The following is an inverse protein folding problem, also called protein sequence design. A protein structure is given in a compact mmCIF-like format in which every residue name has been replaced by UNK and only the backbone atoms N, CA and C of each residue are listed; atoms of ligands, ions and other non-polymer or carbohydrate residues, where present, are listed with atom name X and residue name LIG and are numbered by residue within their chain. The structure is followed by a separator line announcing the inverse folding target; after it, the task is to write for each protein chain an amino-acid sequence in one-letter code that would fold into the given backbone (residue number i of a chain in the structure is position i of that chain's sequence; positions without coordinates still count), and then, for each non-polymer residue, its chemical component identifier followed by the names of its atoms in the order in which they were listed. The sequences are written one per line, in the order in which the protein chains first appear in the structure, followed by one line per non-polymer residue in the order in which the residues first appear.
data_IF_503779375276
#
_entry.id   IF_503779375276
#
_cell.length_a   1.000
_cell.length_b   1.000
_cell.length_c   1.000
_cell.angle_alpha   90.00
_cell.angle_beta   90.00
_cell.angle_gamma   90.00
#
_symmetry.space_group_name_H-M   'P 1'
#
loop_
_entity.id
_entity.type
_entity.pdbx_description
1 polymer ?
#
# COMPACT_ATOMS: atom_id res chain seq x y z
N UNK A 1 -7.74 17.11 16.29
CA UNK A 1 -6.35 17.47 15.72
C UNK A 1 -5.70 15.78 16.81
N UNK A 2 -5.46 15.00 16.30
CA UNK A 2 -4.77 13.92 16.20
C UNK A 2 -3.37 14.00 17.13
N UNK A 3 -3.15 13.46 17.90
CA UNK A 3 -1.64 13.76 18.64
C UNK A 3 -0.95 12.23 17.99
N UNK A 4 0.64 12.55 17.70
CA UNK A 4 1.45 12.11 17.28
C UNK A 4 2.07 10.71 18.12
N UNK A 5 1.06 9.89 18.82
CA UNK A 5 1.08 8.90 20.00
C UNK A 5 0.20 7.67 19.48
N UNK A 6 -0.03 7.92 17.90
CA UNK A 6 -0.73 6.90 17.50
C UNK A 6 0.35 6.26 16.15
N UNK A 7 1.06 6.82 16.03
CA UNK A 7 2.49 6.76 14.95
C UNK A 7 2.95 5.27 14.94
N UNK A 8 3.32 4.03 14.29
CA UNK A 8 3.47 2.87 14.65
C UNK A 8 4.93 2.81 13.14
N UNK A 9 6.27 2.62 13.93
CA UNK A 9 7.01 2.75 12.60
C UNK A 9 7.55 0.83 12.87
N UNK A 10 7.66 0.18 11.67
CA UNK A 10 7.51 -1.35 10.97
C UNK A 10 8.76 -1.99 10.27
N UNK A 11 9.54 -2.74 11.22
CA UNK A 11 10.90 -3.23 10.77
C UNK A 11 9.40 -4.46 9.75
N UNK A 12 10.04 -4.89 8.66
CA UNK A 12 8.99 -5.66 8.04
C UNK A 12 9.36 -7.07 8.49
N UNK A 13 8.10 -7.89 8.94
CA UNK A 13 7.70 -9.37 8.60
C UNK A 13 6.30 -9.76 8.97
N UNK A 14 5.92 -9.76 7.79
CA UNK A 14 4.51 -10.23 7.84
C UNK A 14 4.05 -9.98 6.26
N UNK A 15 3.10 -10.89 5.36
CA UNK A 15 2.87 -11.60 4.49
C UNK A 15 2.12 -9.93 3.72
N UNK A 16 3.47 -9.45 2.84
CA UNK A 16 3.13 -8.39 2.01
C UNK A 16 2.20 -9.52 0.67
N UNK A 17 0.66 -8.74 0.40
CA UNK A 17 0.14 -9.51 -0.84
C UNK A 17 0.24 -8.43 -1.77
N UNK A 18 1.15 -8.19 -2.17
CA UNK A 18 1.20 -7.54 -3.93
C UNK A 18 0.04 -7.85 -4.90
N UNK A 19 -1.42 -7.51 -4.60
CA UNK A 19 -2.73 -7.77 -5.66
C UNK A 19 -2.12 -7.18 -6.64
N UNK A 20 -1.53 -7.70 -7.89
CA UNK A 20 -1.09 -6.82 -9.12
C UNK A 20 -2.46 -8.12 -9.71
N UNK A 21 -3.69 -7.44 -9.94
CA UNK A 21 -4.76 -7.75 -10.64
C UNK A 21 -4.38 -8.45 -12.05
N UNK A 22 -4.11 -9.54 -12.68
CA UNK A 22 -3.75 -9.99 -13.87
C UNK A 22 -5.22 -10.08 -14.36
N UNK A 23 -5.31 -9.29 -15.33
CA UNK A 23 -6.34 -9.50 -16.43
C UNK A 23 -5.69 -9.99 -17.95
N UNK A 24 -4.50 -10.86 -18.41
CA UNK A 24 -4.44 -10.42 -19.84
C UNK A 24 -2.65 -10.85 -20.08
N UNK A 25 -2.21 -11.62 -19.89
CA UNK A 25 -1.50 -12.16 -21.25
C UNK A 25 -0.95 -13.79 -21.22
N UNK A 26 -1.10 -14.30 -22.05
CA UNK A 26 -0.26 -15.57 -22.58
C UNK A 26 -0.84 -16.90 -22.00
N UNK A 27 -1.71 -17.73 -22.73
CA UNK A 27 -2.00 -19.39 -22.72
C UNK A 27 -0.40 -20.33 -22.36
N UNK A 28 -1.14 -21.09 -21.43
CA UNK A 28 -0.03 -22.17 -21.66
C UNK A 28 0.24 -22.82 -19.96
N UNK A 29 -1.00 -23.74 -19.03
CA UNK A 29 -0.37 -24.65 -18.22
C UNK A 29 -1.81 -25.06 -18.13
N UNK A 30 -2.26 -26.57 -18.21
CA UNK A 30 -3.18 -27.17 -18.08
C UNK A 30 -3.16 -27.90 -16.73
N UNK A 31 -4.43 -27.15 -16.31
CA UNK A 31 -4.93 -27.78 -15.00
C UNK A 31 -6.77 -27.86 -14.85
N UNK A 32 -6.98 -29.12 -14.46
CA UNK A 32 -7.85 -29.76 -14.74
C UNK A 32 -9.14 -29.20 -14.06
N UNK A 33 -10.22 -29.32 -15.61
CA UNK A 33 -11.33 -29.31 -15.19
C UNK A 33 -11.90 -30.07 -14.10
N UNK A 34 -12.13 -29.35 -12.81
CA UNK A 34 -12.92 -30.05 -11.45
C UNK A 34 -14.26 -28.97 -11.92
N UNK A 35 -15.83 -29.85 -12.38
CA UNK A 35 -16.96 -29.45 -12.47
C UNK A 35 -17.52 -28.26 -11.44
N UNK A 36 -18.19 -27.42 -12.16
CA UNK A 36 -18.71 -26.56 -11.31
C UNK A 36 -20.18 -27.46 -11.19
N UNK A 37 -20.87 -27.41 -9.84
CA UNK A 37 -21.68 -28.34 -9.53
C UNK A 37 -22.22 -26.68 -9.03
N UNK A 38 -23.76 -26.47 -9.70
CA UNK A 38 -24.54 -25.86 -9.30
C UNK A 38 -25.70 -26.26 -7.60
N UNK A 39 -25.47 -25.55 -6.81
CA UNK A 39 -26.21 -25.81 -5.62
C UNK A 39 -27.21 -24.81 -5.68
N UNK A 40 -28.44 -24.82 -5.43
CA UNK A 40 -29.34 -23.65 -5.80
C UNK A 40 -29.31 -23.75 -3.79
N UNK A 41 -30.49 -22.79 -3.82
CA UNK A 41 -30.75 -22.08 -2.30
C UNK A 41 -30.12 -21.72 -0.99
N UNK A 42 -30.39 -20.56 -0.15
CA UNK A 42 -30.79 -19.99 0.37
C UNK A 42 -30.67 -18.50 0.43
N UNK A 43 -31.14 -17.27 0.30
CA UNK A 43 -31.19 -15.56 0.80
C UNK A 43 -30.01 -15.38 1.21
N UNK A 44 -29.78 -14.13 0.99
CA UNK A 44 -29.15 -12.84 1.46
C UNK A 44 -27.72 -12.16 1.52
N UNK A 45 -27.05 -12.81 0.61
CA UNK A 45 -25.56 -11.69 1.01
C UNK A 45 -24.72 -12.46 -0.95
N UNK A 46 -24.58 -11.30 -1.54
CA UNK A 46 -23.66 -11.57 -2.00
C UNK A 46 -22.09 -11.67 -1.83
N UNK A 47 -21.48 -12.33 -1.53
CA UNK A 47 -20.26 -12.67 -0.93
C UNK A 47 -19.13 -13.07 -2.13
N UNK A 48 -18.62 -11.62 -2.55
CA UNK A 48 -17.38 -11.61 -3.28
C UNK A 48 -16.20 -13.07 -2.83
N UNK A 49 -16.07 -14.00 -3.47
CA UNK A 49 -15.22 -15.62 -3.68
C UNK A 49 -14.02 -14.36 -3.91
N UNK A 50 -13.09 -13.79 -3.46
CA UNK A 50 -12.14 -13.42 -3.96
C UNK A 50 -10.98 -14.87 -4.55
N UNK A 51 -10.31 -15.02 -5.88
CA UNK A 51 -10.04 -16.31 -6.26
C UNK A 51 -9.16 -16.88 -4.97
N UNK A 52 -8.18 -16.32 -4.32
CA UNK A 52 -7.86 -16.48 -3.47
C UNK A 52 -8.19 -16.67 -1.90
N UNK A 53 -8.77 -17.45 -1.49
CA UNK A 53 -9.72 -17.86 -0.26
C UNK A 53 -8.69 -17.59 1.36
N UNK A 54 -7.99 -17.04 1.56
CA UNK A 54 -7.01 -16.63 2.90
C UNK A 54 -7.84 -16.10 3.93
N UNK A 55 -8.55 -14.87 3.81
CA UNK A 55 -9.19 -14.03 5.01
C UNK A 55 -9.78 -14.93 5.68
N UNK A 56 -10.53 -15.92 4.94
CA UNK A 56 -11.63 -16.71 6.06
C UNK A 56 -11.38 -17.88 6.92
N UNK A 57 -9.79 -17.68 6.94
CA UNK A 57 -9.01 -18.80 7.65
C UNK A 57 -8.30 -18.15 8.87
N UNK A 58 -8.03 -17.49 9.28
CA UNK A 58 -7.00 -16.35 10.00
C UNK A 58 -7.94 -15.38 10.66
N UNK A 59 -7.14 -15.10 12.17
CA UNK A 59 -7.68 -14.04 13.08
C UNK A 59 -6.50 -13.32 13.40
N UNK A 60 -5.95 -13.44 12.04
CA UNK A 60 -4.96 -12.10 12.12
C UNK A 60 -5.54 -10.82 11.27
N UNK A 61 -4.85 -9.36 11.62
CA UNK A 61 -4.77 -8.37 10.96
C UNK A 61 -4.02 -8.58 9.69
N UNK A 62 -4.87 -8.01 8.39
CA UNK A 62 -4.60 -7.87 7.17
C UNK A 62 -4.00 -6.55 6.48
N UNK A 63 -3.38 -6.25 6.16
CA UNK A 63 -2.74 -5.27 5.31
C UNK A 63 -2.69 -5.27 3.66
N UNK A 64 -3.12 -4.40 3.20
CA UNK A 64 -3.32 -4.38 1.83
C UNK A 64 -2.61 -2.66 1.04
N UNK A 65 -1.25 -3.36 0.41
CA UNK A 65 -0.32 -2.28 -0.37
C UNK A 65 -0.39 -2.20 -1.67
N UNK A 66 -0.54 -0.84 -2.21
CA UNK A 66 -0.17 -0.39 -3.66
C UNK A 66 0.70 0.47 -3.85
N UNK A 67 1.46 -0.10 -5.35
CA UNK A 67 2.38 0.96 -5.93
C UNK A 67 1.42 1.97 -6.85
N UNK A 68 2.02 3.41 -6.94
CA UNK A 68 0.86 4.24 -7.74
C UNK A 68 2.73 4.68 -8.32
N UNK A 69 2.09 5.14 -9.37
CA UNK A 69 2.86 6.10 -10.28
C UNK A 69 2.22 7.62 -10.47
N UNK A 70 2.83 8.52 -10.39
CA UNK A 70 2.20 9.94 -10.92
C UNK A 70 2.27 9.84 -12.45
N UNK A 71 0.90 9.73 -13.55
CA UNK A 71 0.83 9.88 -15.06
C UNK A 71 1.25 11.43 -14.98
N UNK A 72 0.82 11.20 -16.60
CA UNK A 72 1.43 12.95 -17.20
C UNK A 72 0.37 13.50 -16.72
N UNK A 73 -0.99 13.27 -16.54
CA UNK A 73 -1.83 14.64 -15.75
C UNK A 73 -1.41 14.40 -14.60
N UNK A 74 -0.84 14.33 -13.97
CA UNK A 74 -0.80 14.69 -12.59
C UNK A 74 -1.17 13.78 -11.51
N UNK A 75 -1.91 12.66 -12.05
CA UNK A 75 -2.34 11.55 -11.24
C UNK A 75 -1.86 10.92 -10.49
N UNK A 76 -2.13 10.22 -9.65
CA UNK A 76 -1.67 8.62 -9.28
C UNK A 76 -2.73 7.47 -9.56
N UNK A 77 -1.56 6.71 -10.54
CA UNK A 77 -2.49 5.69 -10.88
C UNK A 77 -1.63 4.01 -10.26
N UNK A 78 -2.44 2.82 -10.07
CA UNK A 78 -1.69 1.58 -10.27
C UNK A 78 -1.07 1.29 -11.68
N UNK A 79 -0.23 0.43 -12.13
CA UNK A 79 0.06 -0.15 -12.98
C UNK A 79 -1.34 -0.44 -13.98
N UNK A 80 -2.31 -0.66 -13.23
CA UNK A 80 -3.33 -1.33 -13.85
C UNK A 80 -3.96 0.00 -14.36
N UNK A 81 -3.85 1.44 -13.77
CA UNK A 81 -4.44 2.04 -13.82
C UNK A 81 -5.53 2.83 -12.86
N UNK A 82 -5.61 2.32 -11.56
CA UNK A 82 -6.85 2.29 -10.47
C UNK A 82 -5.85 3.46 -9.96
N UNK A 83 -6.91 4.63 -9.10
CA UNK A 83 -6.44 5.48 -7.72
C UNK A 83 -6.24 4.80 -6.94
N UNK A 84 -5.79 5.80 -6.21
CA UNK A 84 -5.35 5.33 -4.71
C UNK A 84 -6.88 5.57 -3.42
N UNK A 85 -7.60 6.34 -4.38
CA UNK A 85 -9.43 6.19 -3.66
C UNK A 85 -9.81 4.96 -4.07
N UNK A 86 -9.90 4.89 -4.97
CA UNK A 86 -10.61 2.96 -5.70
C UNK A 86 -9.79 2.22 -5.10
N UNK A 87 -8.38 1.99 -4.99
CA UNK A 87 -7.41 0.86 -4.38
C UNK A 87 -8.08 0.30 -3.40
N UNK A 88 -8.03 2.18 -2.09
CA UNK A 88 -8.69 1.93 -0.77
C UNK A 88 -9.85 1.15 -0.65
N UNK A 89 -10.71 1.88 -1.22
CA UNK A 89 -12.52 0.93 -1.11
C UNK A 89 -12.52 0.00 -1.68
N UNK A 90 -11.69 -0.94 -2.57
CA UNK A 90 -11.54 -2.20 -3.13
C UNK A 90 -11.07 -3.07 -1.63
N UNK A 91 -9.95 -2.72 -1.30
CA UNK A 91 -9.33 -3.22 -0.43
C UNK A 91 -9.74 -3.41 0.82
N UNK A 92 -10.70 -2.76 1.16
CA UNK A 92 -11.28 -2.26 2.75
C UNK A 92 -12.87 -3.43 2.20
N UNK A 93 -13.48 -3.76 0.81
CA UNK A 93 -14.60 -4.55 0.68
C UNK A 93 -13.75 -5.86 0.39
N UNK A 94 -12.51 -6.17 0.16
CA UNK A 94 -12.18 -7.46 -0.18
C UNK A 94 -11.74 -8.16 1.62
N UNK A 95 -11.69 -7.24 2.27
CA UNK A 95 -11.50 -7.35 3.59
C UNK A 95 -10.39 -7.04 4.40
N UNK A 96 -9.26 -5.76 4.04
CA UNK A 96 -8.03 -5.30 4.50
C UNK A 96 -8.43 -4.40 6.03
N UNK A 97 -7.93 -4.63 6.72
CA UNK A 97 -8.19 -3.42 8.11
C UNK A 97 -7.04 -2.58 7.91
N UNK A 98 -5.67 -2.97 7.44
CA UNK A 98 -4.93 -1.49 6.94
C UNK A 98 -4.93 -1.52 5.29
N UNK A 99 -4.81 -0.03 5.00
CA UNK A 99 -4.75 0.28 3.50
C UNK A 99 -3.38 0.85 3.34
N UNK A 100 -2.57 0.59 2.54
CA UNK A 100 -1.39 1.58 2.18
C UNK A 100 -0.72 1.38 0.35
N UNK A 101 0.30 2.59 1.16
CA UNK A 101 1.10 2.31 -0.23
C UNK A 101 2.69 2.01 0.16
N UNK A 102 3.10 1.54 -1.42
CA UNK A 102 5.06 1.25 -0.77
C UNK A 102 5.39 1.47 -2.07
N UNK A 103 6.82 1.71 -2.14
CA UNK A 103 7.76 1.76 -2.79
C UNK A 103 7.30 2.69 -4.63
N UNK A 104 7.98 2.34 -5.56
CA UNK A 104 7.61 3.68 -6.55
C UNK A 104 7.98 5.11 -6.62
N UNK A 105 7.71 5.88 -5.20
CA UNK A 105 8.14 7.06 -5.23
C UNK A 105 8.59 7.44 -4.04
N UNK A 106 9.02 8.61 -3.87
CA UNK A 106 10.11 9.12 -2.77
C UNK A 106 8.42 9.79 -1.36
N UNK A 107 8.95 10.01 -0.48
CA UNK A 107 7.89 10.57 0.92
C UNK A 107 7.17 11.80 0.37
N UNK A 108 7.70 12.54 -0.35
CA UNK A 108 7.21 13.84 -1.11
C UNK A 108 5.97 13.50 -1.50
N UNK A 109 6.01 12.53 -2.80
CA UNK A 109 4.67 12.10 -3.30
C UNK A 109 4.23 11.27 -2.41
N UNK A 110 4.01 10.71 -1.53
CA UNK A 110 3.50 9.91 -0.75
C UNK A 110 2.39 10.68 -0.24
N UNK A 111 2.47 12.15 0.17
CA UNK A 111 1.66 12.89 0.70
C UNK A 111 0.20 12.56 -0.30
N UNK A 112 0.81 13.14 -1.77
CA UNK A 112 -0.54 13.43 -2.66
C UNK A 112 -1.34 12.10 -2.38
N UNK A 113 -0.92 10.68 -2.51
CA UNK A 113 -1.54 9.45 -2.51
C UNK A 113 -2.23 9.33 -1.26
N UNK A 114 -1.69 9.65 -0.10
CA UNK A 114 -2.40 9.63 1.21
C UNK A 114 -3.60 10.55 1.49
N UNK A 115 -3.62 11.18 1.30
CA UNK A 115 -4.44 12.35 1.37
C UNK A 115 -5.68 11.52 0.48
N UNK A 116 -5.64 11.29 -0.72
CA UNK A 116 -6.48 10.73 -1.59
C UNK A 116 -7.10 9.26 -1.05
N UNK A 117 -6.32 8.47 -0.48
CA UNK A 117 -6.81 7.39 0.35
C UNK A 117 -7.44 7.74 1.91
N UNK A 118 -7.05 8.36 2.32
CA UNK A 118 -7.66 9.04 3.60
C UNK A 118 -8.70 9.61 3.50
N UNK A 119 -9.16 10.23 2.15
CA UNK A 119 -10.59 11.03 1.60
C UNK A 119 -11.64 10.01 1.60
N UNK A 120 -10.82 8.81 0.73
CA UNK A 120 -11.86 7.63 0.46
C UNK A 120 -12.09 6.67 1.78
N UNK A 121 -11.21 6.79 2.77
CA UNK A 121 -10.99 5.76 4.05
C UNK A 121 -10.76 6.55 5.21
N UNK A 122 -11.73 7.35 5.84
CA UNK A 122 -11.70 8.42 6.88
C UNK A 122 -11.31 7.59 7.99
N UNK A 123 -11.82 6.34 7.99
CA UNK A 123 -11.44 5.87 9.82
C UNK A 123 -10.53 4.57 9.83
N UNK A 124 -9.93 3.79 8.28
CA UNK A 124 -8.68 2.89 8.30
C UNK A 124 -7.46 3.48 8.19
N UNK A 125 -6.82 2.52 8.87
CA UNK A 125 -5.57 2.97 9.25
C UNK A 125 -4.60 2.88 7.72
N UNK A 126 -3.84 4.33 7.32
CA UNK A 126 -2.91 4.34 6.51
C UNK A 126 -1.58 3.44 6.70
N UNK A 127 -1.04 2.62 6.01
CA UNK A 127 0.69 2.43 6.01
C UNK A 127 1.32 3.27 5.04
N UNK A 128 2.41 3.56 5.49
CA UNK A 128 3.19 4.34 3.80
C UNK A 128 4.71 3.64 4.57
N UNK A 129 5.04 2.73 2.94
CA UNK A 129 6.47 2.67 3.21
C UNK A 129 7.17 3.87 1.70
N UNK A 130 7.91 4.47 2.12
CA UNK A 130 8.21 5.58 1.47
C UNK A 130 9.93 4.91 0.57
N UNK A 131 9.97 4.92 -0.62
CA UNK A 131 11.69 5.21 -1.16
C UNK A 131 11.92 6.39 -0.65
N UNK A 132 13.73 6.20 -0.09
CA UNK A 132 14.69 6.89 -0.05
C UNK A 132 15.02 7.97 -1.47
N UNK A 133 13.43 8.56 -1.92
CA UNK A 133 13.73 9.70 -2.75
C UNK A 133 13.22 8.59 -4.22
N UNK A 134 13.34 8.90 -5.39
CA UNK A 134 13.28 8.66 -6.60
C UNK A 134 14.71 7.98 -7.14
N UNK A 135 14.27 6.97 -7.76
CA UNK A 135 15.70 6.22 -7.98
C UNK A 135 16.31 7.10 -9.18
N UNK A 136 17.69 7.44 -9.30
CA UNK A 136 18.45 7.93 -9.99
C UNK A 136 19.44 6.81 -10.47
N UNK A 137 19.67 6.38 -11.59
CA UNK A 137 20.56 5.60 -12.56
C UNK A 137 21.82 6.39 -12.20
N UNK A 138 23.08 5.70 -11.61
CA UNK A 138 24.47 6.53 -11.66
C UNK A 138 25.22 5.16 -11.95
N UNK A 139 25.67 5.01 -13.23
CA UNK A 139 26.51 4.49 -13.99
C UNK A 139 25.69 2.59 -14.06
N UNK A 140 24.56 2.83 -14.22
CA UNK A 140 24.23 1.76 -13.96
C UNK A 140 23.69 0.92 -12.44
N UNK A 141 23.66 1.45 -11.62
CA UNK A 141 23.13 1.73 -10.53
C UNK A 141 21.74 2.58 -9.55
N UNK A 142 21.06 2.14 -9.28
CA UNK A 142 20.22 2.67 -8.94
C UNK A 142 20.06 3.15 -7.64
N UNK A 143 20.64 4.45 -7.56
CA UNK A 143 20.84 5.32 -6.31
C UNK A 143 19.87 6.15 -5.77
N UNK A 144 19.65 6.05 -4.55
CA UNK A 144 18.36 7.19 -3.76
C UNK A 144 19.00 7.76 -2.87
N UNK A 145 18.33 9.40 -3.41
CA UNK A 145 19.32 10.52 -3.18
C UNK A 145 18.72 11.16 -1.58
N UNK A 146 17.51 10.59 -1.48
CA UNK A 146 16.69 11.05 0.15
C UNK A 146 17.33 11.35 1.66
N UNK A 147 17.49 11.87 2.59
CA UNK A 147 19.09 11.09 3.22
C UNK A 147 17.94 11.26 4.45
N UNK A 148 18.03 11.00 5.35
CA UNK A 148 17.64 10.11 6.72
C UNK A 148 16.53 11.98 7.36
N UNK A 149 17.24 12.84 7.24
CA UNK A 149 17.08 14.14 7.57
C UNK A 149 15.77 14.77 6.79
N UNK A 150 15.68 14.88 5.38
CA UNK A 150 14.78 14.86 4.70
C UNK A 150 13.65 13.84 4.88
N UNK A 151 13.78 13.01 5.05
CA UNK A 151 12.56 11.61 5.55
C UNK A 151 12.11 12.07 6.66
N UNK A 152 13.11 12.56 7.77
CA UNK A 152 12.75 13.03 8.68
C UNK A 152 11.46 13.83 8.78
N UNK A 153 12.05 15.15 8.27
CA UNK A 153 11.01 16.20 8.53
C UNK A 153 9.54 15.94 7.54
N UNK A 154 9.85 15.55 6.25
CA UNK A 154 8.53 14.85 5.41
C UNK A 154 7.62 14.14 6.32
N UNK A 155 8.29 13.21 6.91
CA UNK A 155 7.06 12.28 7.79
C UNK A 155 6.28 13.32 8.58
N UNK A 156 6.32 14.18 9.27
CA UNK A 156 5.40 15.04 9.78
C UNK A 156 4.59 15.30 8.86
N UNK A 157 4.41 15.86 7.75
CA UNK A 157 3.51 16.14 6.87
C UNK A 157 2.74 14.94 6.29
N UNK A 158 3.19 13.97 6.60
CA UNK A 158 3.06 12.24 5.91
C UNK A 158 1.85 11.97 7.38
N UNK A 159 2.35 12.23 8.48
CA UNK A 159 1.01 11.67 9.50
C UNK A 159 0.05 13.02 9.15
N UNK A 160 -0.01 14.24 9.06
CA UNK A 160 -1.03 15.17 8.76
C UNK A 160 -1.45 14.62 7.76
N UNK A 161 -1.00 14.23 6.75
CA UNK A 161 -2.12 13.82 5.78
C UNK A 161 -2.83 12.68 6.03
N UNK A 162 -2.60 12.32 7.06
CA UNK A 162 -3.90 11.03 7.47
C UNK A 162 -2.91 9.77 7.71
N UNK A 163 -1.36 9.44 7.45
CA UNK A 163 -0.66 8.08 7.63
C UNK A 163 -0.78 7.67 9.18
N UNK A 164 -0.90 6.37 9.43
CA UNK A 164 -0.92 6.03 10.83
C UNK A 164 0.28 4.94 10.84
N UNK A 165 1.11 4.75 9.70
CA UNK A 165 2.00 3.52 9.97
C UNK A 165 3.12 4.01 8.89
N UNK A 166 4.26 4.59 9.61
CA UNK A 166 5.18 5.08 8.65
C UNK A 166 6.31 3.80 8.59
N UNK A 167 6.84 3.53 7.58
CA UNK A 167 8.29 2.69 7.32
C UNK A 167 9.11 3.67 5.89
N UNK A 168 10.04 2.61 5.43
CA UNK A 168 10.60 2.12 4.34
C UNK A 168 10.91 1.51 3.56
N UNK A 169 10.86 1.67 1.94
CA UNK A 169 11.13 0.75 0.98
C UNK A 169 12.39 0.93 0.48
N UNK A 170 12.77 0.77 -0.71
CA UNK A 170 14.13 0.86 -1.42
C UNK A 170 14.85 2.24 -1.08
N UNK A 171 16.22 2.04 -1.09
CA UNK A 171 16.90 2.97 -0.49
C UNK A 171 16.98 3.78 1.19
N UNK A 172 16.04 3.39 1.81
CA UNK A 172 15.68 3.52 3.67
C UNK A 172 17.16 2.74 3.98
N UNK A 173 17.29 3.08 5.20
CA UNK A 173 18.42 2.60 6.01
C UNK A 173 17.97 2.68 7.62
N UNK A 174 18.62 2.02 8.50
CA UNK A 174 18.05 2.01 10.13
C UNK A 174 18.45 4.05 10.34
N UNK A 175 19.27 5.06 9.70
CA UNK A 175 18.98 6.26 10.20
C UNK A 175 17.99 7.13 9.36
N UNK A 176 17.54 6.12 8.31
CA UNK A 176 15.96 6.91 8.09
C UNK A 176 14.90 6.67 8.97
N UNK A 177 15.00 5.69 9.46
CA UNK A 177 13.89 5.23 10.14
C UNK A 177 13.93 5.84 11.35
N UNK A 178 15.19 5.85 12.14
CA UNK A 178 15.65 6.69 13.73
C UNK A 178 15.26 7.94 13.07
N UNK A 179 15.48 8.81 12.09
CA UNK A 179 15.12 10.59 12.15
C UNK A 179 13.70 10.35 11.72
N UNK A 180 12.79 9.76 10.79
CA UNK A 180 11.68 9.76 10.67
C UNK A 180 11.06 9.26 12.34
N UNK A 181 10.99 8.65 12.67
CA UNK A 181 10.75 8.27 14.29
C UNK A 181 10.71 9.86 15.55
N UNK A 182 11.97 10.23 15.08
CA UNK A 182 12.63 11.35 15.70
C UNK A 182 11.80 12.28 15.77
N UNK A 183 11.39 12.78 14.59
CA UNK A 183 10.82 13.70 13.91
C UNK A 183 9.03 13.74 14.47
N UNK A 184 8.67 12.80 14.66
CA UNK A 184 6.89 12.29 15.04
C UNK A 184 7.11 12.10 16.93
N UNK A 185 7.97 12.25 17.33
CA UNK A 185 7.64 12.23 18.80
C UNK A 185 7.36 13.35 19.77
#
# INVERSE_FOLDING_TARGET
MKTYKDVYFLRLVLHIFCVQCRRGYGRNRQFRRHKLQAGTLRAGKLRWRTEYGRYENTGLEVICTFTFEKTARGEYRTMMGVTPADAAKASIEAGAHIIGTNCGNGIDRMIEIVKEMRAAAPNTPVLVNANAGLPQNVDGVDVFPDTPEKMGQMTVELVKAGANIVGGCCGTTPAHISAMKKAVK
#
